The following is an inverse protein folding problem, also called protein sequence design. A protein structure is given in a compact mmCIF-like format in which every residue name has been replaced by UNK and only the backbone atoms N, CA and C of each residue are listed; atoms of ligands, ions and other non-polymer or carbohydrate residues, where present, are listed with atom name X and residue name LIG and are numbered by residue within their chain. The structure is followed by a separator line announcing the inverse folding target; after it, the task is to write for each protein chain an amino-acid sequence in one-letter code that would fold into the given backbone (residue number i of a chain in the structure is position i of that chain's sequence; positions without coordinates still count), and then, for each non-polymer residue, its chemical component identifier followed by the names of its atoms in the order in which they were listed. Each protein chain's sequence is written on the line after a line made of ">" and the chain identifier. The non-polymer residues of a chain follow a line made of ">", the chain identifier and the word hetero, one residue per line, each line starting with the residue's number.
data_IF_724740938214
#
_entry.id   IF_724740938214
#
_cell.length_a   1.000
_cell.length_b   1.000
_cell.length_c   1.000
_cell.angle_alpha   90.00
_cell.angle_beta   90.00
_cell.angle_gamma   90.00
#
_symmetry.space_group_name_H-M   'P 1'
#
loop_
_entity.id
_entity.type
_entity.pdbx_description
1 polymer ?
#
# COMPACT_ATOMS: atom_id res chain seq x y z
N UNK A 1 17.68 2.23 8.66
CA UNK A 1 17.87 1.66 8.20
C UNK A 1 17.64 -0.15 8.11
N UNK A 2 17.10 -0.86 6.95
CA UNK A 2 17.08 -2.32 7.46
C UNK A 2 18.00 -2.94 7.59
N UNK A 3 18.27 -4.25 8.76
CA UNK A 3 19.51 -5.06 9.06
C UNK A 3 20.58 -5.13 7.88
N UNK A 4 19.72 -6.05 6.38
CA UNK A 4 20.41 -6.18 5.78
C UNK A 4 20.81 -5.37 4.47
N UNK A 5 20.50 -4.03 4.47
CA UNK A 5 20.80 -3.18 4.20
C UNK A 5 22.15 -3.22 4.61
N UNK A 6 22.48 -3.03 6.03
CA UNK A 6 23.57 -2.65 6.15
C UNK A 6 25.01 -3.74 5.42
N UNK A 7 24.51 -5.19 5.22
CA UNK A 7 25.16 -6.12 4.78
C UNK A 7 25.35 -6.23 3.10
N UNK A 8 24.74 -5.00 2.37
CA UNK A 8 24.67 -4.98 1.01
C UNK A 8 23.95 -6.12 -0.24
N UNK A 9 23.00 -7.01 0.80
CA UNK A 9 22.14 -7.70 0.25
C UNK A 9 20.91 -7.13 0.08
N UNK A 10 20.72 -6.29 -1.38
CA UNK A 10 19.63 -5.60 -1.20
C UNK A 10 18.34 -6.59 -2.42
N UNK A 11 17.29 -6.52 -1.04
CA UNK A 11 15.95 -7.33 -1.91
C UNK A 11 14.96 -5.90 -2.06
N UNK A 12 13.67 -6.17 -2.51
CA UNK A 12 12.77 -5.54 -2.29
C UNK A 12 12.01 -6.03 -1.01
N UNK A 13 12.35 -6.51 0.00
CA UNK A 13 11.87 -6.82 1.39
C UNK A 13 12.31 -5.64 2.57
N UNK A 14 13.38 -5.27 2.32
CA UNK A 14 13.70 -3.75 2.70
C UNK A 14 13.04 -2.30 2.46
N UNK A 15 12.20 -2.47 1.55
CA UNK A 15 11.37 -1.60 1.72
C UNK A 15 9.77 -1.79 2.68
N UNK A 16 9.60 -2.84 3.01
CA UNK A 16 8.53 -3.65 4.17
C UNK A 16 9.16 -3.18 5.67
N UNK A 17 10.24 -3.15 5.89
CA UNK A 17 11.14 -2.30 6.95
C UNK A 17 10.89 -1.36 7.32
N UNK A 18 11.43 -0.61 6.38
CA UNK A 18 11.42 1.13 5.90
C UNK A 18 9.66 1.57 6.26
N UNK A 19 8.74 1.21 5.48
CA UNK A 19 7.11 0.92 6.06
C UNK A 19 7.18 0.79 7.48
N UNK A 20 7.64 -0.64 8.24
CA UNK A 20 7.10 -0.40 9.60
C UNK A 20 7.81 0.62 10.27
N UNK A 21 8.85 0.82 10.15
CA UNK A 21 9.41 2.21 10.77
C UNK A 21 8.80 3.56 11.03
N UNK A 22 8.34 3.71 9.40
CA UNK A 22 7.53 5.04 9.48
C UNK A 22 5.86 4.80 10.16
N UNK A 23 5.42 3.59 9.92
CA UNK A 23 4.46 3.21 10.76
C UNK A 23 4.33 3.59 12.33
N UNK A 24 5.85 2.94 12.16
CA UNK A 24 5.82 2.99 14.03
C UNK A 24 6.03 4.50 14.47
N UNK A 25 6.34 5.23 13.96
CA UNK A 25 6.77 7.06 13.97
C UNK A 25 5.18 7.29 13.74
N UNK A 26 4.89 7.20 12.83
CA UNK A 26 2.88 7.76 12.66
C UNK A 26 2.46 7.11 13.70
N UNK A 27 1.90 6.47 14.67
CA UNK A 27 1.50 6.00 15.28
C UNK A 27 1.92 6.23 17.08
N UNK A 28 3.32 6.49 17.05
CA UNK A 28 3.50 6.54 18.39
C UNK A 28 4.47 8.15 18.73
N UNK A 29 4.55 9.06 17.14
CA UNK A 29 5.52 10.24 17.47
C UNK A 29 7.03 9.32 17.88
N UNK A 30 7.52 8.46 17.85
CA UNK A 30 8.40 7.62 18.44
C UNK A 30 9.54 7.12 17.82
N UNK A 31 11.08 6.74 17.63
CA UNK A 31 11.77 5.93 16.75
C UNK A 31 11.80 4.69 17.39
N UNK A 32 11.87 3.33 16.77
CA UNK A 32 11.87 2.03 17.12
C UNK A 32 13.20 1.83 17.39
N UNK A 33 13.93 2.46 16.71
CA UNK A 33 15.22 2.12 17.54
C UNK A 33 16.08 3.13 17.67
N UNK A 34 16.45 3.73 18.70
CA UNK A 34 17.15 5.10 19.01
C UNK A 34 18.66 4.40 20.00
N UNK A 35 19.64 5.50 19.90
CA UNK A 35 20.60 5.39 20.65
C UNK A 35 21.41 6.58 20.26
N UNK A 36 22.40 7.01 21.29
CA UNK A 36 23.40 7.97 21.70
C UNK A 36 24.32 8.12 20.57
N UNK A 37 24.54 7.01 19.46
CA UNK A 37 25.75 7.05 18.40
C UNK A 37 25.09 5.96 17.70
N UNK A 38 25.75 6.23 16.74
CA UNK A 38 25.69 5.72 15.28
C UNK A 38 25.51 3.82 15.53
N UNK A 39 26.26 3.78 15.76
CA UNK A 39 27.04 2.35 16.47
C UNK A 39 25.84 1.36 17.27
N UNK A 40 25.42 2.36 18.45
CA UNK A 40 24.07 1.79 19.02
C UNK A 40 22.85 1.60 18.18
N UNK A 41 23.15 2.44 17.47
CA UNK A 41 21.77 2.51 16.68
C UNK A 41 21.59 1.23 15.65
N UNK A 42 22.84 0.73 14.81
CA UNK A 42 23.01 -0.53 14.41
C UNK A 42 23.02 -1.57 15.04
N UNK A 43 23.16 -1.85 16.64
CA UNK A 43 23.05 -2.69 17.28
C UNK A 43 21.18 -2.95 18.07
N UNK A 44 20.97 -2.06 18.06
CA UNK A 44 19.87 -2.19 18.16
C UNK A 44 18.57 -2.22 17.30
N UNK A 45 19.25 -2.22 15.65
CA UNK A 45 18.65 -2.53 14.58
C UNK A 45 18.93 -4.26 14.19
N UNK A 46 19.97 -4.03 14.63
CA UNK A 46 21.14 -5.77 14.22
C UNK A 46 20.00 -6.67 15.03
N UNK A 47 19.36 -6.36 16.49
CA UNK A 47 19.21 -7.26 17.87
C UNK A 47 17.62 -7.27 17.17
N UNK A 48 16.82 -6.06 16.83
CA UNK A 48 15.68 -5.92 16.46
C UNK A 48 14.62 -5.34 18.18
N UNK A 49 16.24 -4.60 18.80
CA UNK A 49 15.43 -3.76 20.60
C UNK A 49 14.54 -2.76 19.70
N UNK A 50 13.24 -3.19 20.10
CA UNK A 50 12.15 -2.14 20.13
C UNK A 50 11.17 -3.00 21.16
N UNK A 51 10.07 -2.60 21.30
CA UNK A 51 9.42 -2.28 22.06
C UNK A 51 8.02 -1.84 21.70
N UNK A 52 6.84 -2.21 22.99
CA UNK A 52 5.55 -1.01 22.80
C UNK A 52 5.16 -1.12 24.01
N UNK A 53 5.83 -0.47 25.13
CA UNK A 53 5.83 0.02 26.38
C UNK A 53 5.15 1.15 26.81
N UNK A 54 5.99 1.62 26.31
CA UNK A 54 5.28 3.36 26.88
C UNK A 54 3.88 3.72 26.42
N UNK A 55 3.03 4.44 26.92
CA UNK A 55 2.45 4.75 27.81
C UNK A 55 1.01 5.48 25.95
N UNK A 56 2.19 6.25 25.32
CA UNK A 56 1.70 6.42 23.16
C UNK A 56 1.12 4.82 23.35
N UNK A 57 1.40 4.20 23.62
CA UNK A 57 0.69 2.43 22.50
C UNK A 57 -0.22 2.05 23.66
N UNK A 58 -0.71 2.40 24.85
CA UNK A 58 -2.19 1.96 25.30
C UNK A 58 -3.32 2.50 24.61
N UNK A 59 -3.20 3.47 23.61
CA UNK A 59 -4.26 3.86 22.66
C UNK A 59 -4.61 3.44 21.09
N UNK A 60 -3.30 2.32 21.06
CA UNK A 60 -3.09 1.77 19.61
C UNK A 60 -3.45 0.26 19.52
N UNK A 61 -4.02 -0.30 18.64
CA UNK A 61 -4.95 -1.82 18.71
C UNK A 61 -3.58 -2.48 18.78
N UNK A 62 -4.27 -3.73 18.81
CA UNK A 62 -3.11 -5.09 19.18
C UNK A 62 -2.51 -5.35 17.82
N UNK A 63 -3.95 -5.23 16.81
CA UNK A 63 -3.73 -5.64 15.14
C UNK A 63 -2.63 -4.70 14.63
N UNK A 64 -2.40 -3.15 15.24
CA UNK A 64 -1.61 -2.46 14.39
C UNK A 64 0.20 -2.76 14.86
N UNK A 65 0.19 -3.29 16.65
CA UNK A 65 1.44 -3.51 17.07
C UNK A 65 1.72 -4.86 16.06
N UNK A 66 0.82 -5.81 15.68
CA UNK A 66 1.06 -6.78 15.41
C UNK A 66 1.39 -6.76 14.03
N UNK A 67 1.25 -5.49 13.03
CA UNK A 67 1.28 -5.52 11.78
C UNK A 67 2.89 -4.39 11.50
N UNK A 68 3.12 -4.05 12.68
CA UNK A 68 4.90 -3.08 13.18
C UNK A 68 5.76 -4.34 13.51
N UNK A 69 5.41 -5.42 13.99
CA UNK A 69 5.94 -6.75 14.68
C UNK A 69 6.67 -7.56 13.46
N UNK A 70 5.75 -7.59 12.58
CA UNK A 70 5.91 -8.71 11.02
C UNK A 70 6.13 -7.58 10.55
N UNK A 71 6.62 -6.46 10.19
CA UNK A 71 7.53 -5.51 9.68
C UNK A 71 9.04 -5.37 9.82
N UNK A 72 9.00 -4.86 11.18
CA UNK A 72 10.10 -5.32 12.02
C UNK A 72 11.28 -6.45 12.55
N UNK A 73 11.32 -6.97 11.64
CA UNK A 73 11.72 -8.69 11.87
C UNK A 73 12.61 -8.86 10.41
N UNK A 74 13.66 -9.70 11.03
CA UNK A 74 14.70 -10.31 9.46
C UNK A 74 14.64 -10.88 8.58
N UNK A 75 14.78 -10.15 7.41
CA UNK A 75 14.30 -10.59 5.61
C UNK A 75 13.65 -11.99 5.69
N UNK A 76 14.00 -12.93 6.55
CA UNK A 76 13.37 -14.36 6.31
C UNK A 76 12.30 -14.14 6.77
N UNK A 77 11.76 -13.61 7.72
CA UNK A 77 10.28 -14.03 8.54
C UNK A 77 9.60 -12.77 8.02
N UNK A 78 10.13 -11.49 7.03
CA UNK A 78 9.38 -10.20 7.14
C UNK A 78 8.07 -10.63 6.17
N UNK A 79 7.12 -9.65 6.34
CA UNK A 79 5.87 -10.26 5.82
C UNK A 79 6.08 -9.68 4.35
N UNK A 80 6.01 -10.12 3.44
CA UNK A 80 5.86 -9.50 2.07
C UNK A 80 4.56 -7.97 1.74
N UNK A 81 5.06 -7.23 1.11
CA UNK A 81 3.97 -6.10 0.75
C UNK A 81 2.77 -6.75 0.49
N UNK A 82 2.41 -7.82 -0.32
CA UNK A 82 1.07 -8.04 -0.66
C UNK A 82 0.10 -8.56 0.85
N UNK A 83 1.10 -9.20 1.77
CA UNK A 83 0.63 -9.78 3.00
C UNK A 83 0.46 -8.80 3.91
N UNK A 84 0.77 -7.79 4.00
CA UNK A 84 0.59 -6.74 4.54
C UNK A 84 -0.68 -5.65 4.43
N UNK A 85 -0.34 -5.76 3.36
CA UNK A 85 -2.08 -4.91 2.34
C UNK A 85 -3.12 -6.18 3.09
N UNK A 86 -3.00 -6.98 2.95
CA UNK A 86 -4.06 -7.92 3.73
C UNK A 86 -4.51 -8.28 4.75
N UNK A 87 -3.36 -7.75 5.65
CA UNK A 87 -3.44 -7.26 6.92
C UNK A 87 -4.61 -6.74 8.03
N UNK A 88 -5.37 -7.69 8.56
CA UNK A 88 -6.54 -7.48 9.39
C UNK A 88 -6.74 -6.22 9.82
N UNK A 89 -5.68 -5.51 10.40
CA UNK A 89 -5.16 -3.92 10.47
C UNK A 89 -5.67 -2.70 9.59
N UNK A 90 -4.45 -3.21 8.33
CA UNK A 90 -5.10 -2.23 7.05
C UNK A 90 -6.91 -2.66 6.70
N UNK A 91 -6.92 -3.82 6.72
CA UNK A 91 -8.78 -4.28 5.88
C UNK A 91 -9.33 -3.41 6.71
N UNK A 92 -9.43 -3.38 8.08
CA UNK A 92 -10.07 -2.78 8.86
C UNK A 92 -10.62 -0.98 8.65
N UNK A 93 -9.19 -0.22 8.32
CA UNK A 93 -9.06 1.04 8.02
C UNK A 93 -9.58 1.16 6.36
N UNK A 94 -9.74 0.51 5.52
CA UNK A 94 -9.89 0.85 4.18
C UNK A 94 -11.35 0.95 4.42
N UNK A 95 -12.42 0.33 4.81
CA UNK A 95 -13.50 0.60 4.32
C UNK A 95 -14.57 -0.26 3.93
N UNK A 96 -15.60 -0.54 3.80
CA UNK A 96 -16.53 -1.24 2.59
C UNK A 96 -16.81 0.07 1.72
N UNK A 97 -15.83 0.06 0.63
CA UNK A 97 -16.11 0.80 -0.70
C UNK A 97 -17.33 0.58 -1.45
N UNK A 98 -18.02 -0.41 -1.12
CA UNK A 98 -19.29 -0.53 -1.32
C UNK A 98 -20.49 0.29 -1.06
N UNK A 99 -20.71 0.86 -2.41
CA UNK A 99 -21.96 2.13 -2.11
C UNK A 99 -21.85 3.59 -3.12
N UNK A 100 -20.88 3.48 -4.13
CA UNK A 100 -20.87 4.72 -4.93
C UNK A 100 -21.67 3.68 -6.01
N UNK A 101 -22.93 4.60 -6.60
CA UNK A 101 -23.11 4.22 -8.46
C UNK A 101 -22.69 4.68 -9.28
N UNK A 102 -21.42 3.78 -9.94
CA UNK A 102 -20.62 4.41 -11.56
C UNK A 102 -21.96 4.41 -12.46
N UNK A 103 -21.30 5.74 -13.07
CA UNK A 103 -22.31 6.00 -14.12
C UNK A 103 -21.68 4.80 -15.66
N UNK A 104 -23.12 4.28 -16.11
CA UNK A 104 -22.84 3.44 -17.34
C UNK A 104 -22.18 4.02 -18.17
N UNK A 105 -21.92 5.16 -18.52
CA UNK A 105 -21.14 6.17 -18.96
C UNK A 105 -19.44 5.56 -19.52
N UNK A 106 -19.23 5.36 -18.63
CA UNK A 106 -17.34 4.61 -17.87
C UNK A 106 -17.52 3.40 -19.45
N UNK A 107 -18.40 2.79 -19.39
CA UNK A 107 -18.66 1.43 -20.48
C UNK A 107 -18.13 1.74 -21.98
N UNK A 108 -19.66 2.50 -22.31
CA UNK A 108 -19.49 3.36 -23.53
C UNK A 108 -18.24 3.98 -24.01
N UNK A 109 -17.71 4.68 -23.27
CA UNK A 109 -16.42 5.51 -23.70
C UNK A 109 -15.22 4.11 -23.82
N UNK A 110 -15.23 2.99 -22.85
CA UNK A 110 -14.27 1.85 -22.82
C UNK A 110 -14.50 1.42 -24.75
N UNK A 111 -15.59 1.10 -24.68
CA UNK A 111 -16.11 0.50 -26.12
C UNK A 111 -15.12 1.86 -27.53
N UNK A 112 -15.70 3.05 -27.41
CA UNK A 112 -15.52 4.23 -28.00
C UNK A 112 -13.53 4.31 -28.18
N UNK A 113 -13.16 4.28 -27.02
CA UNK A 113 -11.87 3.76 -27.37
C UNK A 113 -11.22 3.07 -27.96
N UNK A 114 -11.64 1.77 -27.66
CA UNK A 114 -11.62 0.35 -28.35
C UNK A 114 -11.70 0.54 -29.48
N UNK A 115 -12.41 0.58 -30.14
CA UNK A 115 -12.90 1.33 -31.36
C UNK A 115 -11.91 2.18 -32.30
N UNK A 116 -11.34 3.45 -31.47
CA UNK A 116 -10.49 4.16 -31.84
C UNK A 116 -9.33 4.30 -32.28
N UNK A 117 -8.97 5.17 -33.70
CA UNK A 117 -7.53 4.53 -34.44
C UNK A 117 -6.44 4.43 -33.57
N UNK A 118 -5.25 4.50 -33.83
CA UNK A 118 -3.98 4.58 -33.36
C UNK A 118 -3.51 5.68 -32.92
N UNK A 119 -4.04 6.65 -33.82
CA UNK A 119 -3.22 8.09 -33.63
C UNK A 119 -4.15 8.58 -32.29
N UNK A 120 -5.35 8.61 -31.91
CA UNK A 120 -6.26 9.00 -31.18
C UNK A 120 -6.25 8.42 -29.70
N UNK A 121 -5.72 6.97 -30.25
CA UNK A 121 -5.49 6.35 -28.77
C UNK A 121 -4.41 6.69 -28.51
N UNK A 122 -3.19 6.78 -29.26
CA UNK A 122 -1.67 7.52 -28.36
C UNK A 122 -1.92 8.70 -27.97
N UNK A 123 -2.62 9.70 -28.37
CA UNK A 123 -2.73 11.07 -27.85
C UNK A 123 -3.64 10.81 -26.78
N UNK A 124 -5.01 10.53 -26.37
CA UNK A 124 -5.62 10.17 -25.02
C UNK A 124 -4.50 9.41 -24.30
N UNK A 125 -3.92 8.23 -24.61
CA UNK A 125 -2.72 7.97 -23.63
C UNK A 125 -1.83 8.58 -23.19
N UNK A 126 -1.23 9.76 -24.15
CA UNK A 126 -0.53 10.65 -23.65
C UNK A 126 -1.34 12.03 -22.59
N UNK A 127 -2.07 12.22 -22.89
CA UNK A 127 -3.08 13.10 -22.12
C UNK A 127 -3.46 12.74 -20.70
N UNK A 128 -3.76 11.49 -20.84
CA UNK A 128 -3.64 10.33 -19.41
C UNK A 128 -2.67 10.80 -19.22
N UNK A 129 -1.35 11.00 -19.19
CA UNK A 129 -0.23 10.82 -18.44
C UNK A 129 0.16 12.37 -17.88
N UNK A 130 -0.60 13.09 -18.18
CA UNK A 130 -0.66 14.71 -17.90
C UNK A 130 -2.26 15.33 -17.15
N UNK A 131 -2.80 14.47 -16.61
CA UNK A 131 -4.17 15.05 -15.54
C UNK A 131 -4.22 14.69 -14.36
N UNK A 132 -4.20 15.86 -13.89
CA UNK A 132 -4.26 15.58 -12.39
C UNK A 132 -5.28 15.20 -11.56
N UNK A 133 -4.61 13.78 -10.21
CA UNK A 133 -5.46 13.42 -9.59
C UNK A 133 -6.73 13.81 -9.23
N UNK A 134 -6.73 14.78 -8.77
CA UNK A 134 -8.15 15.73 -8.30
C UNK A 134 -9.22 15.91 -9.67
N UNK A 135 -8.59 15.94 -10.73
CA UNK A 135 -9.77 16.07 -11.68
C UNK A 135 -10.13 14.55 -12.07
N UNK A 136 -9.53 13.52 -11.35
CA UNK A 136 -9.69 12.17 -12.11
C UNK A 136 -10.30 11.30 -10.49
N UNK A 137 -10.95 11.82 -9.46
CA UNK A 137 -10.65 11.28 -8.04
C UNK A 137 -11.96 9.92 -8.25
N UNK A 138 -12.73 10.69 -8.86
CA UNK A 138 -14.09 9.47 -9.14
C UNK A 138 -13.33 8.51 -9.78
N UNK A 139 -12.88 8.62 -11.13
CA UNK A 139 -12.12 6.83 -11.48
C UNK A 139 -11.18 6.38 -10.79
N UNK A 140 -10.15 6.87 -10.12
CA UNK A 140 -9.26 6.58 -9.04
C UNK A 140 -10.07 5.66 -8.70
N UNK A 141 -11.44 6.00 -7.85
CA UNK A 141 -11.95 5.54 -7.00
C UNK A 141 -12.18 4.11 -7.41
N UNK A 142 -12.56 4.55 -8.65
CA UNK A 142 -13.46 2.99 -9.51
C UNK A 142 -12.56 2.07 -9.51
N UNK A 143 -11.66 2.64 -10.12
CA UNK A 143 -10.32 1.63 -10.42
C UNK A 143 -9.95 0.87 -9.22
N UNK A 144 -10.01 1.71 -7.88
CA UNK A 144 -9.44 1.11 -6.68
C UNK A 144 -10.89 -0.01 -6.47
N UNK A 145 -12.03 0.05 -6.38
CA UNK A 145 -13.33 -1.00 -6.49
C UNK A 145 -13.16 -2.45 -7.51
N UNK A 146 -12.59 -2.02 -8.23
CA UNK A 146 -11.83 -3.26 -9.46
C UNK A 146 -10.71 -3.60 -9.24
N UNK A 147 -10.28 -3.18 -8.46
CA UNK A 147 -8.62 -3.66 -8.69
C UNK A 147 -8.68 -4.35 -7.25
N UNK A 148 -8.80 -5.43 -6.97
CA UNK A 148 -9.51 -6.02 -5.52
C UNK A 148 -7.94 -6.73 -4.91
N UNK A 149 -6.86 -6.17 -5.65
CA UNK A 149 -5.61 -7.07 -5.00
C UNK A 149 -4.68 -5.84 -4.56
N UNK A 150 -5.10 -4.58 -5.41
CA UNK A 150 -4.43 -3.69 -5.19
C UNK A 150 -2.92 -3.32 -5.91
N UNK A 151 -2.44 -4.19 -6.71
CA UNK A 151 -1.50 -4.63 -7.87
C UNK A 151 -1.49 -3.09 -8.42
N UNK A 152 -2.48 -2.84 -9.13
CA UNK A 152 -2.53 -1.31 -9.68
C UNK A 152 -2.98 -1.41 -11.28
N UNK A 153 -3.48 -2.68 -11.17
CA UNK A 153 -4.54 -3.57 -12.91
C UNK A 153 -5.35 -4.14 -12.26
N UNK A 154 -6.15 -4.28 -13.80
CA UNK A 154 -7.40 -4.62 -13.78
C UNK A 154 -6.98 -6.11 -14.71
N UNK A 155 -7.35 -6.83 -14.21
CA UNK A 155 -7.16 -8.12 -14.82
C UNK A 155 -9.07 -8.61 -15.06
N UNK A 156 -8.58 -9.20 -16.42
CA UNK A 156 -10.12 -10.20 -16.66
C UNK A 156 -11.02 -10.18 -15.38
N UNK A 157 -10.55 -10.77 -14.50
CA UNK A 157 -11.45 -11.62 -13.61
C UNK A 157 -11.84 -10.28 -12.84
N UNK A 158 -11.43 -9.74 -12.69
CA UNK A 158 -11.63 -8.27 -11.24
C UNK A 158 -12.66 -7.54 -12.53
N UNK A 159 -12.22 -7.12 -13.62
CA UNK A 159 -12.97 -6.43 -14.70
C UNK A 159 -14.34 -7.25 -14.67
N UNK A 160 -14.68 -8.49 -15.14
CA UNK A 160 -15.92 -9.02 -14.96
C UNK A 160 -16.68 -9.13 -13.38
N UNK A 161 -15.89 -9.11 -12.08
CA UNK A 161 -16.23 -9.04 -11.08
C UNK A 161 -17.10 -7.24 -10.29
N UNK A 162 -16.44 -6.54 -11.02
CA UNK A 162 -16.48 -5.41 -11.09
C UNK A 162 -17.71 -4.98 -12.22
N UNK A 163 -17.83 -5.25 -12.83
CA UNK A 163 -18.96 -4.91 -13.81
C UNK A 163 -20.29 -5.63 -13.09
N UNK A 164 -20.15 -6.72 -12.85
CA UNK A 164 -21.32 -7.27 -11.94
C UNK A 164 -21.65 -6.57 -10.73
N UNK A 165 -21.05 -5.64 -10.11
CA UNK A 165 -21.51 -4.65 -8.97
C UNK A 165 -21.42 -3.44 -9.71
N UNK A 166 -21.29 -3.23 -10.70
CA UNK A 166 -22.28 -1.98 -11.30
C UNK A 166 -23.84 -2.32 -12.02
N UNK A 167 -24.09 -3.49 -11.69
CA UNK A 167 -25.82 -3.63 -12.15
C UNK A 167 -26.24 -3.65 -11.04
#
# INVERSE_FOLDING_TARGET
>A
MAPEVLNKDYSNACDTWSLGVILYIMLSGLLPFEGTTDAEIEENIKSLNFDFEEEVWDGVSAEAKDLISKMLVYEKDRITPKEALNHPWVKSMLGDTSGKSYKDSYLDKLEDFKQSNHLKKAILSFLATKVNDEEIKDEIELFNSFDTNNDGYITKKELKKGLLKMK
#
